data_IF_173699298568
#
_entry.id   IF_173699298568
#
_cell.length_a   1.000
_cell.length_b   1.000
_cell.length_c   1.000
_cell.angle_alpha   90.00
_cell.angle_beta   90.00
_cell.angle_gamma   90.00
#
_symmetry.space_group_name_H-M   'P 1'
#
loop_
_entity.id
_entity.type
_entity.pdbx_description
1 polymer ?
#
# COMPACT_ATOMS: atom_id res chain seq x y z
N UNK A 1 5.23 -20.74 -84.66
CA UNK A 1 4.20 -20.83 -83.65
C UNK A 1 4.80 -20.90 -82.16
N UNK A 2 5.62 -19.89 -81.51
CA UNK A 2 6.34 -19.81 -80.32
C UNK A 2 5.60 -19.43 -78.64
N UNK A 3 5.32 -20.83 -78.35
CA UNK A 3 4.70 -20.16 -77.04
C UNK A 3 5.43 -19.68 -75.66
N UNK A 4 5.35 -18.22 -75.25
CA UNK A 4 5.67 -17.88 -74.29
C UNK A 4 5.06 -18.67 -72.57
N UNK A 5 5.84 -18.94 -71.81
CA UNK A 5 5.57 -19.28 -70.42
C UNK A 5 5.82 -18.40 -69.67
N UNK A 6 5.03 -17.68 -68.89
CA UNK A 6 5.40 -16.86 -68.30
C UNK A 6 5.83 -17.24 -66.62
N UNK A 7 6.96 -17.07 -65.53
CA UNK A 7 6.95 -17.73 -64.60
C UNK A 7 6.18 -17.25 -63.41
N UNK A 8 5.78 -18.00 -62.46
CA UNK A 8 4.96 -18.42 -60.99
C UNK A 8 5.39 -17.57 -60.29
N UNK A 9 4.57 -16.32 -60.11
CA UNK A 9 4.91 -15.42 -58.81
C UNK A 9 4.71 -15.81 -57.34
N UNK A 10 5.65 -17.21 -57.40
CA UNK A 10 4.97 -17.22 -55.34
C UNK A 10 5.03 -16.05 -54.72
N UNK A 11 4.07 -15.20 -54.24
CA UNK A 11 4.29 -14.67 -52.87
C UNK A 11 4.67 -15.12 -51.60
N UNK A 12 6.15 -14.54 -51.22
CA UNK A 12 5.93 -15.43 -49.99
C UNK A 12 5.85 -13.92 -48.87
N UNK A 13 4.62 -14.40 -48.33
CA UNK A 13 3.92 -13.71 -47.27
C UNK A 13 4.89 -14.02 -45.95
N UNK A 14 5.92 -12.67 -45.91
CA UNK A 14 6.84 -12.84 -44.71
C UNK A 14 5.77 -12.21 -43.50
N UNK A 15 5.06 -13.08 -42.42
CA UNK A 15 4.25 -12.77 -41.19
C UNK A 15 5.31 -12.11 -40.56
N UNK A 16 5.17 -10.82 -40.32
CA UNK A 16 5.78 -9.86 -39.07
C UNK A 16 5.03 -10.67 -38.10
N UNK A 17 5.71 -10.71 -37.21
CA UNK A 17 5.24 -11.49 -35.88
C UNK A 17 5.57 -9.91 -34.72
N UNK A 18 4.95 -9.08 -34.32
CA UNK A 18 5.02 -8.40 -33.38
C UNK A 18 5.15 -9.17 -31.88
N UNK A 19 6.61 -9.28 -31.45
CA UNK A 19 6.73 -9.91 -30.67
C UNK A 19 6.12 -8.88 -29.17
N UNK A 20 4.85 -9.07 -28.76
CA UNK A 20 4.43 -7.99 -27.70
C UNK A 20 5.45 -8.13 -26.42
N UNK A 21 6.73 -7.62 -26.33
CA UNK A 21 7.39 -7.46 -25.10
C UNK A 21 5.87 -7.84 -23.72
N UNK A 22 5.67 -7.82 -22.63
CA UNK A 22 5.08 -8.50 -21.89
C UNK A 22 5.98 -6.91 -20.38
N UNK A 23 5.55 -6.18 -20.41
CA UNK A 23 6.28 -5.13 -19.10
C UNK A 23 7.04 -6.39 -18.56
N UNK A 24 8.03 -5.92 -18.14
CA UNK A 24 9.03 -6.33 -17.50
C UNK A 24 8.08 -6.39 -16.15
N UNK A 25 8.32 -7.44 -15.38
CA UNK A 25 7.27 -7.44 -13.99
C UNK A 25 8.32 -7.08 -12.88
N UNK A 26 7.74 -6.42 -12.22
CA UNK A 26 8.65 -6.01 -10.88
C UNK A 26 9.19 -6.58 -10.20
N UNK A 27 9.95 -6.77 -9.37
CA UNK A 27 10.84 -7.55 -8.39
C UNK A 27 9.73 -7.35 -6.94
N UNK A 28 9.28 -8.77 -6.33
CA UNK A 28 8.32 -7.86 -5.36
C UNK A 28 9.07 -7.63 -4.51
N UNK A 29 8.42 -6.74 -3.52
CA UNK A 29 8.73 -6.35 -2.03
C UNK A 29 9.11 -8.13 -1.44
N UNK A 30 10.33 -7.96 -0.41
CA UNK A 30 10.80 -8.89 0.59
C UNK A 30 9.39 -8.50 1.32
N UNK A 31 8.69 -9.53 1.97
CA UNK A 31 7.50 -9.85 3.15
C UNK A 31 7.96 -10.85 3.92
N UNK A 32 7.56 -10.80 5.64
CA UNK A 32 7.48 -11.43 6.51
C UNK A 32 6.14 -11.89 7.10
N UNK A 33 5.94 -13.50 7.00
CA UNK A 33 4.35 -13.49 7.50
C UNK A 33 4.42 -13.56 9.08
N UNK A 34 4.38 -12.55 9.48
CA UNK A 34 4.20 -12.27 10.95
C UNK A 34 2.77 -12.96 11.84
N UNK A 35 2.33 -13.53 10.95
CA UNK A 35 0.98 -14.18 11.52
C UNK A 35 0.54 -14.98 10.54
N UNK A 36 -0.39 -16.39 10.51
CA UNK A 36 -0.81 -16.88 9.10
C UNK A 36 -1.64 -15.94 8.83
N UNK A 37 -1.26 -15.98 6.95
CA UNK A 37 -2.14 -15.14 5.82
C UNK A 37 -1.94 -13.26 6.30
N UNK A 38 -0.86 -13.41 7.18
CA UNK A 38 -0.21 -11.48 7.47
C UNK A 38 1.15 -11.22 6.41
N UNK A 39 1.34 -10.70 6.53
CA UNK A 39 2.48 -10.63 5.37
C UNK A 39 3.05 -8.57 5.60
N UNK A 40 3.83 -8.40 6.06
CA UNK A 40 4.69 -7.03 6.09
C UNK A 40 5.71 -6.99 6.16
N UNK A 41 6.51 -5.95 4.96
CA UNK A 41 7.12 -5.18 4.17
C UNK A 41 7.41 -4.38 4.92
N UNK A 42 9.11 -4.06 5.42
CA UNK A 42 9.50 -3.62 6.78
C UNK A 42 10.28 -2.50 5.47
N UNK A 43 9.80 -0.94 5.63
CA UNK A 43 10.28 0.19 5.03
C UNK A 43 11.49 0.33 5.58
N UNK A 44 12.59 0.82 4.77
CA UNK A 44 14.09 1.43 5.70
C UNK A 44 14.14 2.91 6.31
N UNK A 45 14.55 2.79 7.56
CA UNK A 45 15.22 3.68 8.02
C UNK A 45 15.80 4.81 7.50
N UNK A 46 14.86 5.55 6.60
CA UNK A 46 15.86 6.36 5.72
C UNK A 46 14.50 6.96 5.51
N UNK A 47 15.12 8.77 4.92
CA UNK A 47 14.17 9.64 4.08
C UNK A 47 14.24 9.38 2.99
N UNK A 48 13.04 9.68 2.06
CA UNK A 48 12.94 8.96 0.92
C UNK A 48 14.27 9.96 -0.21
N UNK A 49 14.78 8.99 -1.53
CA UNK A 49 15.79 9.55 -2.24
C UNK A 49 15.60 8.69 -3.18
N UNK A 50 16.15 9.14 -3.90
CA UNK A 50 16.29 8.24 -5.62
C UNK A 50 16.82 6.60 -5.67
N UNK A 51 17.13 6.45 -4.68
CA UNK A 51 17.65 5.19 -4.41
C UNK A 51 16.41 4.36 -3.66
N UNK A 52 15.91 4.57 -2.27
CA UNK A 52 14.73 4.05 -2.40
C UNK A 52 13.42 4.50 -2.28
N UNK A 53 13.21 5.13 -3.41
CA UNK A 53 11.84 5.71 -4.34
C UNK A 53 11.20 5.70 -3.17
N UNK A 54 11.26 6.03 -1.82
CA UNK A 54 10.08 6.37 -0.50
C UNK A 54 9.88 4.80 0.25
N UNK A 55 10.34 3.89 -0.31
CA UNK A 55 10.27 2.52 0.62
C UNK A 55 10.79 3.03 1.91
N UNK A 56 10.12 3.56 2.99
CA UNK A 56 10.67 3.99 3.82
C UNK A 56 9.24 3.43 5.64
N UNK A 57 8.28 3.18 4.91
CA UNK A 57 6.87 2.45 5.90
C UNK A 57 6.66 1.53 5.67
N UNK A 58 6.65 0.97 6.93
CA UNK A 58 5.79 -0.37 6.28
C UNK A 58 4.57 -0.44 5.91
N UNK A 59 4.44 -1.45 5.08
CA UNK A 59 3.13 -1.76 4.32
C UNK A 59 2.67 -2.97 4.32
N UNK A 60 2.36 -3.80 4.02
CA UNK A 60 1.62 -5.45 3.56
C UNK A 60 0.58 -5.46 3.52
N UNK A 61 -0.01 -7.01 3.36
CA UNK A 61 -1.31 -7.52 3.20
C UNK A 61 -1.93 -8.17 4.17
N UNK A 62 -3.30 -8.80 3.82
CA UNK A 62 -3.92 -9.77 4.90
C UNK A 62 -4.62 -10.29 3.62
N UNK A 63 -4.20 -11.50 3.97
CA UNK A 63 -4.79 -13.10 2.71
C UNK A 63 -6.19 -13.55 3.41
N UNK A 64 -7.19 -13.37 2.76
CA UNK A 64 -8.59 -14.37 3.37
C UNK A 64 -9.15 -15.41 2.62
N UNK A 65 -10.15 -15.87 2.76
CA UNK A 65 -10.64 -17.36 1.84
C UNK A 65 -10.75 -16.62 0.27
N UNK A 66 -11.14 -15.03 0.33
CA UNK A 66 -11.75 -14.87 -0.89
C UNK A 66 -11.21 -13.90 -1.18
N UNK A 67 -10.53 -13.36 -0.52
CA UNK A 67 -9.89 -11.73 -1.49
C UNK A 67 -8.97 -11.36 -0.33
N UNK A 68 -8.20 -10.55 -0.67
CA UNK A 68 -6.79 -9.85 0.09
C UNK A 68 -7.52 -8.37 -0.04
N UNK A 69 -7.10 -7.73 1.76
CA UNK A 69 -6.45 -6.07 2.13
C UNK A 69 -5.58 -6.09 1.70
N UNK A 70 -4.61 -5.54 1.12
CA UNK A 70 -3.29 -4.11 1.05
C UNK A 70 -3.37 -3.09 2.06
N UNK A 71 -2.63 -3.04 3.37
CA UNK A 71 -2.46 -1.97 3.91
C UNK A 71 -1.31 -1.42 3.95
N UNK A 72 -1.80 0.41 3.64
CA UNK A 72 -0.63 1.20 2.89
C UNK A 72 0.26 0.65 1.95
N UNK A 73 0.67 1.21 1.05
CA UNK A 73 0.74 0.74 -0.19
C UNK A 73 2.22 1.34 -0.63
N UNK A 74 3.34 2.20 0.53
CA UNK A 74 4.61 2.94 0.17
C UNK A 74 4.64 4.45 -0.49
N UNK A 75 5.20 4.98 -0.82
CA UNK A 75 6.25 5.98 -0.73
C UNK A 75 5.89 6.22 -2.44
N UNK A 76 5.58 5.23 -3.26
CA UNK A 76 5.74 5.74 -5.29
C UNK A 76 4.69 4.80 -5.51
N UNK A 77 4.42 4.70 -7.10
CA UNK A 77 3.70 3.76 -7.67
C UNK A 77 5.11 2.65 -8.30
N UNK A 78 5.89 3.05 -7.53
CA UNK A 78 7.11 1.98 -7.95
C UNK A 78 6.81 0.76 -6.29
N UNK A 79 6.99 1.44 -5.48
CA UNK A 79 7.11 0.69 -4.42
C UNK A 79 5.85 -0.34 -4.58
N UNK A 80 4.78 0.34 -4.45
CA UNK A 80 3.06 0.48 -4.11
C UNK A 80 3.56 -1.28 -6.03
N UNK A 81 3.95 -1.23 -6.92
CA UNK A 81 4.34 -2.54 -7.99
C UNK A 81 4.65 -3.36 -7.26
N UNK A 82 5.82 -3.43 -6.57
CA UNK A 82 6.69 -4.35 -5.68
C UNK A 82 5.75 -5.01 -4.73
N UNK A 83 5.25 -4.22 -3.88
CA UNK A 83 4.14 -4.98 -3.00
C UNK A 83 3.05 -5.28 -3.55
N UNK A 84 2.31 -4.92 -4.74
CA UNK A 84 1.33 -5.63 -5.79
C UNK A 84 1.71 -7.43 -6.21
N UNK A 85 3.06 -6.96 -6.79
CA UNK A 85 3.80 -8.48 -7.14
C UNK A 85 4.30 -9.32 -5.72
N UNK A 86 4.47 -8.70 -4.68
CA UNK A 86 4.37 -9.56 -3.59
C UNK A 86 3.38 -10.09 -2.72
N UNK A 87 2.09 -9.44 -3.22
CA UNK A 87 1.05 -10.54 -3.17
C UNK A 87 0.33 -11.12 -4.09
N UNK A 88 0.94 -11.02 -5.56
CA UNK A 88 0.70 -11.94 -6.15
C UNK A 88 2.09 -13.15 -6.03
N UNK A 89 2.64 -12.97 -5.58
CA UNK A 89 3.50 -14.11 -5.12
C UNK A 89 2.93 -14.91 -4.18
N UNK A 90 2.16 -14.50 -3.43
CA UNK A 90 1.33 -15.63 -2.00
C UNK A 90 0.01 -15.80 -2.30
N UNK A 91 -0.56 -15.19 -3.29
CA UNK A 91 -2.17 -15.45 -3.94
C UNK A 91 -2.81 -15.21 -5.27
N UNK A 92 -3.54 -15.81 -5.88
CA UNK A 92 -4.06 -15.72 -7.00
C UNK A 92 -5.53 -14.38 -6.56
N UNK A 93 -5.91 -15.11 -4.70
CA UNK A 93 -7.23 -13.87 -4.44
C UNK A 93 -7.26 -12.65 -5.05
N UNK A 94 -8.14 -12.37 -5.28
CA UNK A 94 -8.43 -10.74 -6.21
C UNK A 94 -8.25 -10.30 -4.97
N UNK A 95 -7.80 -8.94 -5.03
CA UNK A 95 -7.17 -7.97 -4.13
C UNK A 95 -8.35 -6.70 -4.14
N UNK A 96 -9.15 -6.80 -2.74
CA UNK A 96 -10.39 -6.29 -3.18
C UNK A 96 -10.60 -4.92 -2.51
N UNK A 97 -9.43 -4.78 -1.49
CA UNK A 97 -9.33 -3.17 -0.47
C UNK A 97 -7.64 -3.10 -0.73
N UNK A 98 -7.81 -1.80 -0.48
CA UNK A 98 -6.81 -0.73 -0.47
C UNK A 98 -7.02 -0.02 0.82
N UNK A 99 -6.29 -0.37 1.92
CA UNK A 99 -6.47 0.16 2.95
C UNK A 99 -5.57 1.35 3.52
N UNK A 100 -5.56 2.54 3.29
CA UNK A 100 -5.15 3.77 4.28
C UNK A 100 -4.73 3.73 5.42
N UNK A 101 -3.98 3.87 6.00
CA UNK A 101 -3.96 3.74 7.55
C UNK A 101 -4.20 5.76 7.92
N UNK A 102 -3.74 6.33 7.25
CA UNK A 102 -3.66 7.92 6.73
C UNK A 102 -2.89 8.44 6.06
N UNK A 103 -2.83 9.80 5.40
CA UNK A 103 -2.44 10.52 4.25
C UNK A 103 -0.83 10.96 3.75
N UNK A 104 -0.23 10.58 4.74
CA UNK A 104 0.93 10.85 5.06
C UNK A 104 1.68 10.00 3.31
N UNK A 105 2.59 10.99 2.98
CA UNK A 105 3.16 10.23 1.38
C UNK A 105 3.76 8.74 1.25
N UNK A 106 4.74 8.58 2.41
CA UNK A 106 4.84 6.95 2.58
C UNK A 106 3.84 6.25 2.62
N UNK A 107 2.82 6.07 3.06
CA UNK A 107 1.92 5.28 2.84
C UNK A 107 0.57 5.26 1.59
N UNK A 108 0.52 6.54 1.22
CA UNK A 108 -0.27 6.54 0.26
C UNK A 108 0.19 6.38 -1.38
N UNK A 109 1.17 6.95 -1.66
CA UNK A 109 1.84 7.34 -3.31
C UNK A 109 1.75 6.20 -3.99
N UNK A 110 1.94 4.77 -3.48
CA UNK A 110 1.58 3.74 -4.05
C UNK A 110 0.46 3.04 -4.77
N UNK A 111 -0.76 3.69 -4.11
CA UNK A 111 -2.22 3.34 -4.54
C UNK A 111 -2.36 3.31 -5.86
N UNK A 112 -1.81 4.17 -6.93
CA UNK A 112 -1.94 4.11 -8.28
C UNK A 112 -1.51 2.74 -8.66
N UNK A 113 -0.73 1.60 -8.17
CA UNK A 113 -0.26 0.51 -8.69
C UNK A 113 -1.09 -0.39 -8.40
N UNK A 114 -2.01 -0.22 -8.10
CA UNK A 114 -3.04 -1.00 -7.50
C UNK A 114 -4.59 -0.80 -8.34
N UNK A 115 -4.93 0.24 -8.84
CA UNK A 115 -5.86 0.60 -9.88
C UNK A 115 -5.91 -0.39 -10.92
N UNK A 116 -5.02 -1.02 -11.60
CA UNK A 116 -5.79 -2.24 -12.49
C UNK A 116 -6.75 -3.24 -11.23
N UNK A 117 -6.17 -3.78 -10.69
CA UNK A 117 -7.08 -4.49 -9.45
C UNK A 117 -8.15 -4.44 -9.48
N UNK A 118 -8.78 -2.59 -9.52
CA UNK A 118 -9.60 -2.08 -9.27
C UNK A 118 -10.42 -2.08 -7.60
N UNK A 119 -9.44 -2.33 -6.55
CA UNK A 119 -9.83 -2.48 -5.41
C UNK A 119 -10.76 -1.16 -4.77
N UNK A 120 -11.20 -1.45 -3.88
CA UNK A 120 -12.15 -0.83 -2.84
C UNK A 120 -10.89 0.70 -2.13
N UNK A 121 -10.60 1.48 -2.09
CA UNK A 121 -9.61 2.52 -1.86
C UNK A 121 -10.23 2.58 -0.29
N UNK A 122 -9.79 2.67 1.06
CA UNK A 122 -10.81 2.73 1.97
C UNK A 122 -9.53 3.42 3.69
N UNK A 123 -10.12 4.84 3.41
CA UNK A 123 -9.25 5.50 4.56
C UNK A 123 -10.00 6.09 5.64
N UNK A 124 -9.73 6.91 6.64
CA UNK A 124 -10.27 7.78 7.14
C UNK A 124 -11.51 8.53 6.18
N UNK A 125 -12.29 9.05 6.79
CA UNK A 125 -13.28 9.90 6.21
C UNK A 125 -12.20 11.68 5.74
N UNK A 126 -11.19 11.93 6.91
CA UNK A 126 -10.69 13.19 6.40
C UNK A 126 -9.62 12.80 5.21
N UNK A 127 -9.29 11.87 4.70
CA UNK A 127 -8.27 11.77 4.00
C UNK A 127 -8.82 12.36 2.86
N UNK A 128 -9.57 12.52 2.11
CA UNK A 128 -9.78 12.57 0.79
C UNK A 128 -9.56 14.54 1.03
N UNK A 129 -9.96 15.24 2.01
CA UNK A 129 -9.87 16.45 2.20
C UNK A 129 -8.33 16.40 1.99
N UNK A 130 -7.70 16.08 2.62
CA UNK A 130 -6.12 16.01 3.28
C UNK A 130 -5.69 15.93 1.92
N UNK A 131 -5.73 14.68 1.14
CA UNK A 131 -5.42 14.51 -0.56
C UNK A 131 -5.45 15.40 -1.21
N UNK A 132 -6.58 16.29 -1.07
CA UNK A 132 -6.92 16.95 -2.26
C UNK A 132 -6.51 18.57 -1.72
N UNK A 133 -5.89 18.63 -0.59
CA UNK A 133 -5.16 20.22 -0.30
C UNK A 133 -3.80 19.40 -0.08
N UNK A 134 -3.06 18.47 0.08
CA UNK A 134 -1.50 18.59 0.14
C UNK A 134 -1.12 17.41 -1.42
N UNK A 135 -1.95 16.65 -1.94
CA UNK A 135 -1.33 15.68 -3.00
C UNK A 135 -0.50 16.21 -3.81
N UNK A 136 -0.60 17.90 -4.40
CA UNK A 136 0.06 18.13 -4.95
C UNK A 136 1.85 18.79 -4.57
N UNK A 137 1.42 18.92 -3.08
CA UNK A 137 2.99 19.03 -2.34
C UNK A 137 3.79 17.85 -2.24
N UNK A 138 3.26 16.99 -1.97
CA UNK A 138 3.61 15.49 -1.97
C UNK A 138 4.10 14.91 -3.12
N UNK A 139 3.55 15.21 -4.48
CA UNK A 139 4.25 14.83 -5.53
C UNK A 139 5.38 15.34 -5.89
N UNK A 140 4.92 16.87 -5.28
CA UNK A 140 6.56 17.95 -5.71
C UNK A 140 7.75 17.51 -4.91
N UNK A 141 7.38 17.41 -4.00
CA UNK A 141 8.50 16.78 -2.66
C UNK A 141 9.17 15.53 -3.01
N UNK A 142 8.09 14.28 -3.63
CA UNK A 142 8.49 13.00 -4.00
C UNK A 142 9.56 13.43 -5.02
N UNK A 143 8.94 14.33 -5.83
CA UNK A 143 9.96 14.52 -7.80
C UNK A 143 11.26 15.45 -7.26
N UNK A 144 11.33 15.87 -5.96
CA UNK A 144 12.62 16.83 -5.42
C UNK A 144 13.93 16.08 -5.26
N UNK A 145 13.11 15.13 -3.90
CA UNK A 145 14.11 13.67 -3.22
C UNK A 145 14.60 12.77 -4.07
N UNK A 146 13.47 12.03 -5.31
CA UNK A 146 13.50 10.75 -6.20
C UNK A 146 14.05 10.92 -7.26
N UNK A 147 13.58 12.26 -8.26
CA UNK A 147 14.19 12.82 -9.64
C UNK A 147 12.28 13.03 -10.05
N UNK A 148 12.38 13.43 -11.85
CA UNK A 148 11.40 13.75 -12.26
C UNK A 148 11.04 11.79 -13.08
N UNK A 149 11.76 11.06 -12.87
CA UNK A 149 11.67 10.13 -13.75
C UNK A 149 10.89 9.24 -12.92
N UNK A 150 11.42 9.30 -11.51
CA UNK A 150 10.56 8.49 -10.69
C UNK A 150 9.14 8.70 -10.21
N UNK A 151 8.98 10.12 -10.79
CA UNK A 151 7.18 10.78 -10.52
C UNK A 151 6.76 10.81 -11.57
N UNK A 152 7.04 10.35 -12.71
CA UNK A 152 6.47 10.74 -13.91
C UNK A 152 4.95 9.88 -13.68
N UNK A 153 5.08 8.52 -13.21
CA UNK A 153 3.24 7.92 -13.21
C UNK A 153 3.09 8.29 -11.79
N UNK A 154 3.27 8.97 -10.94
CA UNK A 154 3.32 9.18 -9.21
C UNK A 154 1.31 10.16 -9.81
N UNK A 155 0.82 9.11 -8.88
CA UNK A 155 -0.82 10.24 -9.19
C UNK A 155 -1.58 10.00 -7.55
N UNK A 156 -1.99 10.77 -7.14
CA UNK A 156 -2.77 11.08 -5.67
C UNK A 156 -4.27 10.66 -6.25
N UNK A 157 -4.51 9.08 -5.50
CA UNK A 157 -5.68 8.30 -5.56
C UNK A 157 -6.18 8.66 -4.36
N UNK A 158 -7.63 9.28 -3.98
CA UNK A 158 -8.69 9.32 -3.32
C UNK A 158 -9.37 8.12 -2.53
N UNK A 159 -9.70 8.14 -1.40
CA UNK A 159 -10.40 7.25 -1.41
C UNK A 159 -11.58 6.63 -1.89
N UNK A 160 -12.36 5.59 -1.82
CA UNK A 160 -13.36 5.46 -2.54
C UNK A 160 -15.10 5.07 -1.62
N UNK A 161 -14.21 4.49 -0.22
CA UNK A 161 -14.80 3.96 1.32
C UNK A 161 -14.20 4.88 2.20
N UNK A 162 -14.73 5.62 2.56
CA UNK A 162 -14.89 6.63 4.02
C UNK A 162 -14.85 6.02 5.38
N UNK A 163 -14.27 5.91 6.30
CA UNK A 163 -14.66 5.25 7.82
C UNK A 163 -14.94 6.60 8.62
N UNK A 164 -15.67 6.84 8.79
CA UNK A 164 -16.23 7.88 9.86
C UNK A 164 -16.05 7.35 11.28
N UNK A 165 -16.20 6.34 11.28
CA UNK A 165 -16.02 5.74 13.21
C UNK A 165 -15.79 4.27 12.89
N UNK A 166 -16.24 3.40 12.42
CA UNK A 166 -15.96 1.98 12.55
C UNK A 166 -16.32 1.21 11.11
N UNK A 167 -15.49 0.35 10.65
CA UNK A 167 -15.98 -0.58 9.51
C UNK A 167 -15.79 -1.27 9.60
N UNK A 168 -16.53 -2.44 9.27
CA UNK A 168 -16.13 -4.28 8.87
C UNK A 168 -15.28 -4.42 7.79
N UNK A 169 -14.08 -5.20 7.50
CA UNK A 169 -13.94 -5.96 5.70
C UNK A 169 -13.94 -7.35 6.24
N UNK A 170 -15.09 -8.23 5.07
CA UNK A 170 -14.93 -9.30 4.94
C UNK A 170 -13.78 -9.59 3.96
N UNK A 171 -13.07 -10.60 4.33
CA UNK A 171 -12.17 -11.22 3.50
C UNK A 171 -12.74 -12.46 2.95
N UNK A 172 -13.92 -12.97 3.20
CA UNK A 172 -14.31 -14.32 3.15
C UNK A 172 -14.00 -15.59 4.25
N UNK A 173 -14.90 -15.12 5.54
CA UNK A 173 -14.66 -15.29 6.89
C UNK A 173 -13.90 -14.78 7.68
N UNK A 174 -12.37 -14.12 6.66
CA UNK A 174 -11.97 -12.99 7.58
C UNK A 174 -11.96 -11.93 7.64
N UNK A 175 -12.69 -11.31 8.75
CA UNK A 175 -12.65 -10.19 9.19
C UNK A 175 -12.10 -9.31 10.00
N UNK A 176 -11.82 -8.34 9.02
CA UNK A 176 -10.90 -7.10 9.29
C UNK A 176 -12.00 -5.59 10.37
N UNK A 177 -11.41 -5.40 11.23
CA UNK A 177 -12.19 -4.18 12.19
C UNK A 177 -11.12 -2.66 11.79
N UNK A 178 -11.72 -2.18 11.23
CA UNK A 178 -11.32 -0.78 11.09
C UNK A 178 -12.09 -0.10 11.87
N UNK A 179 -11.21 1.58 12.44
CA UNK A 179 -11.52 2.04 13.72
C UNK A 179 -10.79 3.36 13.24
N UNK A 180 -11.65 4.60 13.03
CA UNK A 180 -11.34 5.77 12.70
C UNK A 180 -11.33 6.49 13.74
N UNK A 181 -9.52 6.79 14.11
CA UNK A 181 -9.10 7.73 15.48
C UNK A 181 -9.62 8.93 15.45
N UNK A 182 -9.14 9.64 16.52
CA UNK A 182 -9.05 11.07 17.03
C UNK A 182 -8.01 11.36 16.34
N UNK A 183 -7.91 12.97 16.66
CA UNK A 183 -6.67 13.44 16.45
C UNK A 183 -5.64 13.54 17.06
N UNK A 184 -4.55 12.60 16.34
CA UNK A 184 -3.33 12.07 17.23
C UNK A 184 -1.80 12.32 16.26
N UNK A 185 -1.49 11.45 15.57
CA UNK A 185 -0.53 11.42 14.71
C UNK A 185 -0.91 11.97 13.62
N UNK A 186 -2.09 12.07 13.30
CA UNK A 186 -2.57 13.31 12.10
C UNK A 186 -3.70 13.88 12.58
N UNK A 187 -5.11 14.22 11.88
CA UNK A 187 -6.31 14.22 11.72
C UNK A 187 -7.26 12.99 11.30
N UNK A 188 -6.52 11.96 10.49
CA UNK A 188 -7.30 10.93 9.73
C UNK A 188 -6.61 9.78 10.43
N UNK A 189 -6.28 9.48 11.31
CA UNK A 189 -5.48 8.01 11.16
C UNK A 189 -6.68 7.01 11.69
N UNK A 190 -6.47 5.47 11.15
CA UNK A 190 -7.08 4.88 11.11
C UNK A 190 -6.21 3.41 11.64
N UNK A 191 -6.77 2.59 12.23
CA UNK A 191 -6.51 1.64 12.63
C UNK A 191 -7.12 0.21 11.96
N UNK A 192 -6.47 -0.50 12.15
CA UNK A 192 -7.43 -2.22 11.51
C UNK A 192 -6.93 -3.59 12.72
N UNK A 193 -7.35 -3.84 13.15
CA UNK A 193 -7.29 -5.34 13.35
C UNK A 193 -7.68 -6.41 12.67
N UNK A 194 -6.66 -7.50 12.16
CA UNK A 194 -7.62 -8.81 11.91
C UNK A 194 -7.85 -9.64 13.09
N UNK A 195 -9.26 -10.18 13.35
CA UNK A 195 -9.62 -10.67 14.49
C UNK A 195 -9.32 -11.84 14.40
N UNK A 196 -8.64 -12.93 13.25
CA UNK A 196 -8.11 -14.30 13.01
C UNK A 196 -7.11 -13.89 13.73
N UNK A 197 -5.95 -13.41 13.51
CA UNK A 197 -4.63 -14.03 14.24
C UNK A 197 -4.92 -12.57 15.74
N UNK A 198 -5.18 -11.89 15.78
CA UNK A 198 -5.59 -10.75 16.64
C UNK A 198 -4.20 -9.50 16.38
N UNK A 199 -3.88 -9.43 14.85
CA UNK A 199 -2.85 -8.58 14.69
C UNK A 199 -3.21 -7.03 14.84
N UNK A 200 -2.80 -5.88 15.28
CA UNK A 200 -3.04 -4.46 15.52
C UNK A 200 -2.47 -3.77 13.98
N UNK A 201 -2.61 -3.40 12.93
CA UNK A 201 -1.62 -2.37 12.29
C UNK A 201 -2.24 -0.96 12.55
N UNK A 202 -1.34 -0.33 13.36
CA UNK A 202 -1.73 1.14 13.51
C UNK A 202 -1.65 2.70 13.20
N UNK A 203 -0.52 2.14 11.67
CA UNK A 203 0.14 3.03 10.98
C UNK A 203 1.08 3.74 11.78
N UNK A 204 1.04 5.04 11.62
CA UNK A 204 1.82 6.05 12.25
C UNK A 204 1.73 6.45 13.92
N UNK A 205 0.31 5.99 14.37
CA UNK A 205 0.38 5.73 15.75
C UNK A 205 1.35 5.14 16.41
N UNK A 206 1.70 4.32 16.02
CA UNK A 206 3.07 3.88 16.81
C UNK A 206 4.28 4.15 16.10
N UNK A 207 5.40 4.53 16.18
CA UNK A 207 6.86 4.19 15.49
C UNK A 207 7.57 3.91 16.75
N UNK A 208 8.40 2.46 15.84
CA UNK A 208 9.59 1.97 16.46
C UNK A 208 10.75 1.98 16.42
N UNK A 209 11.82 2.76 17.00
CA UNK A 209 13.43 2.75 16.44
C UNK A 209 13.49 3.76 15.42
N UNK A 210 12.34 4.80 15.71
CA UNK A 210 12.64 5.98 14.65
C UNK A 210 11.76 7.04 15.89
N UNK A 211 11.98 8.45 15.22
CA UNK A 211 11.44 9.60 15.91
C UNK A 211 10.36 9.75 15.12
N UNK A 212 9.07 10.08 15.62
CA UNK A 212 8.01 10.22 15.17
C UNK A 212 7.92 11.99 14.77
N UNK A 213 7.37 11.69 13.14
CA UNK A 213 6.85 12.89 12.66
C UNK A 213 5.48 13.31 13.65
N UNK A 214 4.53 14.47 13.83
CA UNK A 214 3.45 14.91 14.43
C UNK A 214 2.86 16.27 13.56
N UNK A 215 2.01 15.84 12.91
CA UNK A 215 1.30 16.68 12.15
C UNK A 215 -0.05 16.77 12.44
N UNK A 216 -0.47 16.10 13.57
CA UNK A 216 -2.24 16.78 14.30
C UNK A 216 -1.77 17.17 15.75
N UNK A 217 -1.88 16.42 16.82
CA UNK A 217 -2.24 16.55 17.87
C UNK A 217 -1.51 15.87 19.15
N UNK A 218 -0.14 16.03 19.49
CA UNK A 218 0.17 15.54 20.86
C UNK A 218 0.02 15.27 21.70
N UNK A 219 -1.07 15.82 22.18
CA UNK A 219 -1.72 15.46 23.38
C UNK A 219 -2.96 14.88 23.42
N UNK A 220 -3.44 14.88 22.42
CA UNK A 220 -4.40 13.66 21.26
C UNK A 220 -4.13 12.01 21.29
N UNK A 221 -2.42 12.30 20.56
CA UNK A 221 -1.94 11.42 20.07
C UNK A 221 -1.85 10.43 22.23
N UNK A 222 -0.97 11.06 23.19
CA UNK A 222 -0.82 10.64 24.14
C UNK A 222 -2.26 9.80 24.58
N UNK A 223 -3.57 10.78 24.85
CA UNK A 223 -4.82 10.38 25.42
C UNK A 223 -5.06 8.93 24.41
N UNK A 224 -5.17 8.86 23.00
CA UNK A 224 -5.05 7.81 22.41
C UNK A 224 -3.93 6.78 22.96
N UNK A 225 -3.15 6.62 22.92
CA UNK A 225 -1.98 5.60 23.43
C UNK A 225 -2.25 5.02 24.79
N UNK A 226 -2.97 5.88 26.02
CA UNK A 226 -3.69 5.71 26.77
C UNK A 226 -4.93 4.32 26.59
N UNK A 227 -5.92 4.19 25.78
CA UNK A 227 -6.37 3.68 25.36
C UNK A 227 -5.74 2.67 24.38
N UNK A 228 -5.13 2.94 23.46
CA UNK A 228 -4.46 1.68 22.06
C UNK A 228 -4.34 0.68 22.97
N UNK A 229 -3.82 0.85 23.83
CA UNK A 229 -2.78 -0.31 24.66
C UNK A 229 -3.99 -1.51 25.50
N UNK A 230 -5.64 -0.93 25.53
CA UNK A 230 -6.46 -2.17 26.05
C UNK A 230 -7.22 -2.38 24.43
N UNK A 231 -6.65 -2.25 23.15
CA UNK A 231 -7.46 -3.15 21.90
C UNK A 231 -6.87 -4.52 22.12
N UNK A 232 -7.61 -5.64 22.00
CA UNK A 232 -7.51 -6.97 21.89
C UNK A 232 -6.83 -7.75 20.79
N UNK A 233 -5.74 -7.08 20.88
CA UNK A 233 -4.61 -7.47 20.41
C UNK A 233 -3.60 -8.70 20.49
N UNK A 234 -2.82 -9.25 19.84
CA UNK A 234 -1.67 -10.33 20.05
C UNK A 234 -0.07 -9.65 19.87
N UNK A 235 -0.32 -9.09 18.60
CA UNK A 235 0.66 -8.05 18.24
C UNK A 235 0.28 -7.27 17.32
N UNK A 236 1.45 -6.08 17.35
CA UNK A 236 1.02 -5.04 16.46
C UNK A 236 2.03 -4.99 15.21
N UNK A 237 1.52 -4.35 13.94
CA UNK A 237 2.20 -3.92 13.20
C UNK A 237 2.52 -2.05 13.31
N UNK A 238 3.68 -1.68 13.49
CA UNK A 238 3.92 0.02 13.33
C UNK A 238 4.08 0.55 12.14
N UNK A 239 4.02 1.72 11.71
CA UNK A 239 3.93 2.12 10.60
C UNK A 239 5.75 2.42 10.06
N UNK A 240 6.26 2.77 11.56
CA UNK A 240 8.04 2.10 11.05
C UNK A 240 8.40 1.58 12.44
N UNK A 241 9.60 0.47 11.88
CA UNK A 241 10.03 -0.08 13.03
C UNK A 241 10.09 -1.64 12.02
N UNK A 242 10.49 -2.02 13.17
CA UNK A 242 10.36 -4.03 13.16
C UNK A 242 8.97 -4.41 12.51
N UNK A 243 8.63 -5.50 11.76
CA UNK A 243 7.98 -6.38 11.39
C UNK A 243 6.30 -6.63 11.60
N UNK A 244 6.40 -6.59 13.23
CA UNK A 244 5.93 -6.64 14.13
C UNK A 244 6.45 -7.25 15.62
N UNK A 245 5.52 -6.30 16.76
CA UNK A 245 5.62 -6.59 18.04
C UNK A 245 4.67 -7.16 19.19
N UNK A 246 5.30 -8.02 19.90
CA UNK A 246 4.11 -8.23 21.15
C UNK A 246 3.04 -7.29 21.77
N UNK A 247 2.18 -7.10 21.75
CA UNK A 247 1.48 -5.96 22.26
C UNK A 247 0.26 -6.66 23.17
N UNK A 248 0.26 -5.88 24.56
CA UNK A 248 0.54 -4.48 24.99
C UNK A 248 2.10 -3.90 25.21
N UNK A 249 2.99 -4.33 25.07
CA UNK A 249 4.54 -4.74 25.13
C UNK A 249 5.15 -3.54 24.58
N UNK A 250 4.31 -3.33 23.31
CA UNK A 250 5.35 -2.59 21.88
C UNK A 250 5.07 -1.01 22.51
N UNK A 251 3.88 -0.64 22.91
CA UNK A 251 3.41 0.76 23.32
C UNK A 251 4.03 1.47 24.64
#
# INVERSE_FOLDING_TARGET
MAAFLWPDARKVLAGVWLFWAAPAQADPLPVFEVAHGVFVHVGRHEETDSANLGDIANCGFIVGNDAVAVIDTGGSTAVGRRLREAVRSRTDRPIRYVVNTHMHPDHVLGNAAFLPDQPGFVAHRNVQAALAARGDHYRQAFEAAAGPEAAADLRIVPPTIAVSDRLELDLGGRVLDLVARPVAHTDNDLTVLDRETATLWTGDLLFMERAPAIDGSILGWLRLLDGLGAEPAARVVPGHGPPSAPWPGAA
#
